data_IF_310217871964
#
_entry.id   IF_310217871964
#
_cell.length_a   1.000
_cell.length_b   1.000
_cell.length_c   1.000
_cell.angle_alpha   90.00
_cell.angle_beta   90.00
_cell.angle_gamma   90.00
#
_symmetry.space_group_name_H-M   'P 1'
#
loop_
_entity.id
_entity.type
_entity.pdbx_description
1 polymer ?
#
# COMPACT_ATOMS: atom_id res chain seq x y z
N UNK A 1 28.50 3.42 -14.26
CA UNK A 1 27.17 3.57 -12.85
C UNK A 1 25.92 3.77 -13.00
N UNK A 2 25.87 4.77 -14.05
CA UNK A 2 23.97 4.63 -14.31
C UNK A 2 23.63 3.28 -14.68
N UNK A 3 24.21 2.35 -15.78
CA UNK A 3 23.51 1.09 -16.03
C UNK A 3 23.29 0.19 -15.19
N UNK A 4 24.35 0.03 -13.85
CA UNK A 4 24.06 -0.26 -12.69
C UNK A 4 22.77 -0.28 -12.14
N UNK A 5 22.35 1.46 -12.04
CA UNK A 5 21.46 1.67 -11.31
C UNK A 5 20.00 1.39 -12.31
N UNK A 6 19.76 1.78 -13.72
CA UNK A 6 18.68 1.14 -14.27
C UNK A 6 18.54 -0.27 -14.33
N UNK A 7 19.69 -1.26 -14.26
CA UNK A 7 19.44 -2.27 -14.35
C UNK A 7 18.72 -3.02 -12.45
N UNK A 8 19.58 -1.96 -11.44
CA UNK A 8 18.18 -2.57 -10.70
C UNK A 8 16.90 -1.83 -10.34
N UNK A 9 16.58 -0.65 -11.03
CA UNK A 9 15.26 -0.41 -11.47
C UNK A 9 14.03 -1.12 -11.61
N UNK A 10 14.37 -1.98 -12.80
CA UNK A 10 13.70 -2.79 -13.79
C UNK A 10 13.26 -3.93 -12.48
N UNK A 11 14.44 -4.51 -11.99
CA UNK A 11 14.09 -5.57 -11.13
C UNK A 11 13.07 -5.27 -9.71
N UNK A 12 13.80 -4.29 -9.31
CA UNK A 12 12.53 -3.64 -8.32
C UNK A 12 11.58 -3.17 -8.61
N UNK A 13 10.92 -3.26 -9.65
CA UNK A 13 9.93 -2.63 -10.28
C UNK A 13 9.13 -3.83 -10.06
N UNK A 14 9.45 -5.17 -10.46
CA UNK A 14 8.81 -6.14 -10.93
C UNK A 14 8.60 -6.51 -9.20
N UNK A 15 9.62 -6.63 -8.78
CA UNK A 15 9.69 -7.32 -7.04
C UNK A 15 8.50 -6.43 -6.66
N UNK A 16 8.35 -5.37 -6.29
CA UNK A 16 7.23 -4.30 -5.90
C UNK A 16 5.55 -4.55 -6.15
N UNK A 17 5.72 -4.99 -7.51
CA UNK A 17 4.25 -6.02 -7.96
C UNK A 17 3.90 -7.17 -7.15
N UNK A 18 5.02 -7.88 -6.66
CA UNK A 18 4.52 -9.00 -5.90
C UNK A 18 5.25 -9.32 -4.61
N UNK A 19 5.40 -8.39 -3.58
CA UNK A 19 5.02 -8.14 -2.33
C UNK A 19 3.97 -9.05 -2.07
N UNK A 20 4.20 -9.58 -0.81
CA UNK A 20 3.88 -10.33 0.06
C UNK A 20 2.61 -8.99 0.82
N UNK A 21 1.57 -8.70 0.43
CA UNK A 21 0.78 -7.86 1.48
C UNK A 21 -0.19 -8.22 2.86
N UNK A 22 0.27 -7.61 3.71
CA UNK A 22 -0.61 -8.03 4.87
C UNK A 22 -1.41 -6.73 4.87
N UNK A 23 -2.86 -6.70 5.09
CA UNK A 23 -3.83 -6.10 4.74
C UNK A 23 -4.74 -5.98 6.26
N UNK A 24 -4.80 -6.43 7.24
CA UNK A 24 -4.89 -6.64 8.64
C UNK A 24 -4.22 -6.29 9.76
N UNK A 25 -4.81 -6.61 11.02
CA UNK A 25 -4.13 -6.30 11.83
C UNK A 25 -3.00 -7.13 12.60
N UNK A 26 -2.89 -8.21 11.64
CA UNK A 26 -1.90 -9.44 11.74
C UNK A 26 -0.36 -8.42 11.99
N UNK A 27 0.01 -7.36 11.54
CA UNK A 27 0.70 -6.67 11.66
C UNK A 27 0.94 -5.36 12.65
N UNK A 28 -0.08 -5.48 13.28
CA UNK A 28 0.30 -4.22 14.61
C UNK A 28 1.04 -4.58 15.49
N UNK A 29 0.92 -5.51 16.02
CA UNK A 29 2.14 -5.76 16.76
C UNK A 29 3.48 -6.19 16.51
N UNK A 30 4.43 -6.05 17.20
CA UNK A 30 6.12 -6.82 16.80
C UNK A 30 5.55 -8.48 17.70
N UNK A 31 6.31 -9.07 16.66
CA UNK A 31 6.56 -10.38 16.96
C UNK A 31 6.62 -10.39 18.23
N UNK A 32 7.47 -9.68 19.24
CA UNK A 32 8.46 -10.44 20.57
C UNK A 32 7.33 -9.61 21.66
N UNK A 33 6.42 -9.08 20.92
CA UNK A 33 5.25 -8.32 22.12
C UNK A 33 4.41 -9.03 22.54
N UNK A 34 4.20 -9.04 24.11
CA UNK A 34 3.36 -9.87 25.13
C UNK A 34 1.98 -10.01 24.43
N UNK A 35 1.45 -9.20 23.90
CA UNK A 35 0.15 -9.49 22.65
C UNK A 35 0.13 -10.21 21.98
N UNK A 36 1.18 -10.56 21.41
CA UNK A 36 1.76 -11.13 20.39
C UNK A 36 1.79 -12.88 20.80
N UNK A 37 2.65 -13.00 21.26
CA UNK A 37 2.53 -14.21 22.47
C UNK A 37 1.19 -15.14 22.96
N UNK A 38 0.79 -14.12 23.59
CA UNK A 38 -0.86 -14.35 24.24
C UNK A 38 -1.48 -14.37 23.03
N UNK A 39 -1.79 -13.91 22.30
CA UNK A 39 -2.38 -14.77 21.10
C UNK A 39 -2.17 -15.33 20.25
N UNK A 40 -0.82 -16.02 20.28
CA UNK A 40 -0.54 -17.21 19.59
C UNK A 40 -0.76 -18.46 20.63
N UNK A 41 -0.94 -18.22 21.61
CA UNK A 41 -0.81 -19.24 22.74
C UNK A 41 -2.56 -19.70 22.89
N UNK A 42 -3.18 -18.52 22.40
CA UNK A 42 -4.65 -18.76 22.38
C UNK A 42 -5.28 -19.44 21.35
N UNK A 43 -4.36 -19.05 20.60
CA UNK A 43 -4.41 -20.01 19.12
C UNK A 43 -3.59 -21.19 19.21
N UNK A 44 -2.92 -21.66 20.01
CA UNK A 44 -2.66 -23.29 19.98
C UNK A 44 -3.65 -23.74 20.79
N UNK A 45 -3.86 -22.99 21.57
CA UNK A 45 -5.02 -24.08 22.78
C UNK A 45 -6.81 -23.84 22.06
N UNK A 46 -6.88 -22.76 21.98
CA UNK A 46 -8.42 -22.74 21.16
C UNK A 46 -8.77 -23.08 19.61
N UNK A 47 -7.48 -23.44 18.66
CA UNK A 47 -7.67 -23.17 17.47
C UNK A 47 -7.58 -21.43 16.98
N UNK A 48 -7.66 -21.44 15.61
CA UNK A 48 -8.13 -20.31 15.07
C UNK A 48 -9.28 -20.34 14.57
N UNK A 49 -10.18 -19.24 15.30
CA UNK A 49 -11.59 -18.91 15.30
C UNK A 49 -11.84 -17.78 14.91
N UNK A 50 -12.60 -17.48 13.77
CA UNK A 50 -12.78 -16.10 13.16
C UNK A 50 -14.47 -16.15 13.16
N UNK A 51 -15.43 -15.08 13.85
CA UNK A 51 -15.96 -14.74 13.39
C UNK A 51 -16.69 -13.76 12.46
N UNK A 52 -17.22 -14.49 11.55
CA UNK A 52 -18.50 -13.43 10.50
C UNK A 52 -19.84 -13.22 11.18
N UNK A 53 -20.43 -12.17 10.75
CA UNK A 53 -22.00 -11.97 10.97
C UNK A 53 -22.66 -11.88 9.53
N UNK A 54 -23.73 -12.62 9.13
CA UNK A 54 -24.26 -11.99 7.73
C UNK A 54 -25.91 -11.67 8.26
N UNK A 55 -26.12 -10.59 7.72
CA UNK A 55 -27.82 -10.31 7.73
C UNK A 55 -28.61 -10.25 7.27
N UNK A 56 -29.24 -10.66 6.81
CA UNK A 56 -30.75 -10.74 5.75
C UNK A 56 -31.78 -10.55 5.88
N UNK A 57 -32.50 -9.94 5.26
CA UNK A 57 -34.05 -10.00 5.29
C UNK A 57 -34.57 -10.99 6.13
N UNK A 58 -35.55 -10.79 7.35
CA UNK A 58 -36.44 -11.81 7.98
C UNK A 58 -37.75 -12.27 7.50
N UNK A 59 -37.75 -12.61 6.07
CA UNK A 59 -39.34 -12.87 5.06
C UNK A 59 -39.55 -13.83 5.22
N UNK A 60 -38.36 -15.49 5.03
CA UNK A 60 -38.79 -16.45 4.88
C UNK A 60 -37.92 -17.71 5.33
N UNK A 61 -37.72 -18.16 6.94
CA UNK A 61 -37.29 -18.87 7.68
C UNK A 61 -36.72 -20.17 6.81
N UNK A 62 -37.63 -20.56 5.64
CA UNK A 62 -37.41 -21.44 5.00
C UNK A 62 -35.95 -21.76 4.06
N UNK A 63 -36.04 -20.47 3.80
CA UNK A 63 -34.93 -19.89 2.84
C UNK A 63 -33.92 -19.25 3.63
N UNK A 64 -34.13 -18.67 4.64
CA UNK A 64 -32.78 -19.23 5.58
C UNK A 64 -32.20 -20.10 5.84
N UNK A 65 -33.24 -21.18 6.10
CA UNK A 65 -32.41 -22.73 6.64
C UNK A 65 -31.74 -23.09 5.29
N UNK A 66 -32.46 -23.14 4.26
CA UNK A 66 -31.53 -23.60 2.96
C UNK A 66 -30.67 -22.69 2.62
N UNK A 67 -30.10 -21.38 2.76
CA UNK A 67 -28.94 -20.51 3.02
C UNK A 67 -27.79 -21.60 3.99
N UNK A 68 -28.09 -21.35 5.09
CA UNK A 68 -27.35 -21.48 6.35
C UNK A 68 -26.92 -23.27 6.42
N UNK A 69 -27.77 -24.44 5.67
CA UNK A 69 -27.55 -25.59 5.36
C UNK A 69 -26.37 -25.50 4.30
N UNK A 70 -26.27 -24.91 3.16
CA UNK A 70 -25.44 -24.54 2.05
C UNK A 70 -24.19 -23.93 2.61
N UNK A 71 -24.03 -23.05 3.30
CA UNK A 71 -22.91 -22.24 3.95
C UNK A 71 -22.54 -23.55 5.20
N UNK A 72 -23.06 -24.27 5.57
CA UNK A 72 -22.66 -24.92 6.72
C UNK A 72 -21.74 -26.25 5.69
N UNK A 73 -22.24 -26.57 4.78
CA UNK A 73 -21.28 -27.59 4.01
C UNK A 73 -19.60 -27.13 3.46
N UNK A 74 -19.09 -25.64 3.87
CA UNK A 74 -18.31 -24.96 3.47
C UNK A 74 -17.43 -26.08 4.73
N UNK A 75 -16.01 -26.34 3.99
CA UNK A 75 -15.01 -27.19 5.04
C UNK A 75 -14.17 -26.48 5.94
N UNK A 76 -14.49 -25.01 5.92
CA UNK A 76 -14.27 -23.74 6.37
C UNK A 76 -14.83 -23.81 7.65
N UNK A 77 -15.76 -23.19 7.37
CA UNK A 77 -17.20 -23.52 8.26
C UNK A 77 -17.29 -24.10 9.64
N UNK A 78 -17.22 -23.58 11.13
CA UNK A 78 -17.04 -25.04 12.01
C UNK A 78 -18.83 -24.88 12.41
N UNK A 79 -18.79 -23.60 12.48
CA UNK A 79 -20.09 -23.08 13.46
C UNK A 79 -21.18 -22.20 12.58
N UNK A 80 -22.52 -22.50 12.42
CA UNK A 80 -23.34 -21.26 12.12
C UNK A 80 -24.60 -21.34 13.31
N UNK A 81 -24.46 -20.30 13.38
CA UNK A 81 -25.59 -19.53 15.08
C UNK A 81 -26.92 -18.97 13.89
N UNK A 82 -27.93 -19.24 14.01
CA UNK A 82 -29.19 -18.50 13.28
C UNK A 82 -30.54 -19.19 14.17
N UNK A 83 -31.63 -18.65 13.55
CA UNK A 83 -32.55 -18.42 14.07
C UNK A 83 -33.03 -19.96 14.04
N UNK A 84 -33.06 -20.27 12.90
CA UNK A 84 -33.27 -21.38 12.01
C UNK A 84 -32.72 -23.05 12.43
N UNK A 85 -31.16 -22.55 13.01
CA UNK A 85 -30.34 -23.92 13.28
C UNK A 85 -30.55 -23.84 14.69
N UNK A 86 -30.76 -22.47 15.40
CA UNK A 86 -30.02 -23.20 17.19
C UNK A 86 -32.01 -23.26 18.11
N UNK A 87 -33.05 -22.88 17.31
CA UNK A 87 -34.36 -22.71 17.60
C UNK A 87 -34.83 -23.66 16.77
N UNK A 88 -34.53 -23.71 15.38
CA UNK A 88 -35.95 -24.36 14.62
C UNK A 88 -36.45 -23.81 14.16
N UNK A 89 -36.79 -24.01 12.87
CA UNK A 89 -38.00 -23.41 12.14
C UNK A 89 -39.37 -23.72 12.25
N UNK A 90 -39.82 -24.76 13.48
CA UNK A 90 -40.41 -25.41 13.70
C UNK A 90 -41.27 -24.54 14.48
N UNK A 91 -40.68 -23.82 15.97
CA UNK A 91 -40.93 -22.95 16.60
C UNK A 91 -41.23 -21.37 16.61
N UNK A 92 -42.02 -20.92 16.08
CA UNK A 92 -42.82 -19.64 15.87
C UNK A 92 -41.93 -18.44 16.75
N UNK A 93 -41.35 -17.57 16.39
CA UNK A 93 -41.06 -16.54 17.21
C UNK A 93 -41.60 -16.16 18.29
N UNK A 94 -43.18 -16.16 18.47
CA UNK A 94 -44.31 -15.78 19.07
C UNK A 94 -43.87 -16.64 20.50
N UNK A 95 -43.86 -17.59 20.45
CA UNK A 95 -43.08 -18.84 21.72
C UNK A 95 -41.77 -18.19 22.38
N UNK A 96 -41.03 -17.35 21.73
CA UNK A 96 -39.97 -17.04 22.82
C UNK A 96 -40.33 -15.83 23.27
N UNK A 97 -39.70 -15.41 24.55
CA UNK A 97 -39.35 -13.61 24.56
C UNK A 97 -38.58 -13.13 24.13
N UNK A 98 -39.00 -11.40 24.30
CA UNK A 98 -38.15 -10.39 23.28
C UNK A 98 -36.84 -10.71 23.18
N UNK A 99 -36.37 -10.52 24.50
CA UNK A 99 -34.78 -10.76 24.99
C UNK A 99 -34.28 -11.84 23.87
N UNK A 100 -34.84 -13.30 23.75
CA UNK A 100 -34.45 -14.41 23.13
C UNK A 100 -34.27 -14.23 21.45
N UNK A 101 -35.47 -13.60 21.12
CA UNK A 101 -35.73 -13.35 19.84
C UNK A 101 -34.78 -12.14 19.72
N UNK A 102 -34.54 -10.86 20.25
CA UNK A 102 -33.61 -10.19 19.72
C UNK A 102 -32.16 -9.88 19.65
N UNK A 103 -31.38 -11.61 20.14
CA UNK A 103 -30.25 -12.32 19.78
C UNK A 103 -30.08 -12.47 17.95
N UNK A 104 -31.26 -13.18 17.84
CA UNK A 104 -31.37 -13.05 15.82
C UNK A 104 -32.11 -12.47 15.47
N UNK A 105 -32.84 -12.02 15.56
CA UNK A 105 -33.75 -10.67 14.76
C UNK A 105 -34.30 -9.72 15.42
N UNK A 106 -34.17 -8.62 14.56
CA UNK A 106 -33.95 -7.17 15.23
C UNK A 106 -34.88 -6.57 13.79
N UNK A 107 -35.39 -5.54 13.33
CA UNK A 107 -35.56 -4.84 12.67
C UNK A 107 -35.67 -5.33 11.39
N UNK A 108 -36.30 -6.25 11.26
CA UNK A 108 -37.12 -7.12 9.56
C UNK A 108 -36.10 -7.87 9.02
N UNK A 109 -34.67 -7.46 10.34
CA UNK A 109 -33.66 -8.24 9.87
C UNK A 109 -33.25 -9.49 10.45
N UNK A 110 -32.66 -11.07 10.02
CA UNK A 110 -32.09 -11.92 10.78
C UNK A 110 -30.73 -12.18 10.67
N UNK A 111 -30.33 -12.29 12.10
CA UNK A 111 -28.50 -12.57 11.99
C UNK A 111 -28.50 -13.88 12.30
N UNK A 112 -27.31 -14.05 11.33
CA UNK A 112 -26.47 -15.19 11.27
C UNK A 112 -25.22 -14.84 11.79
N UNK A 113 -24.76 -15.88 12.86
CA UNK A 113 -22.97 -16.29 13.00
C UNK A 113 -22.56 -16.63 12.94
N UNK A 114 -21.24 -16.60 11.93
CA UNK A 114 -20.71 -17.87 11.21
C UNK A 114 -19.42 -17.99 11.96
N UNK A 115 -18.84 -19.18 12.42
CA UNK A 115 -17.29 -19.14 13.16
C UNK A 115 -16.91 -20.41 11.53
N UNK A 116 -15.65 -19.98 11.77
CA UNK A 116 -14.79 -20.09 10.28
C UNK A 116 -13.21 -20.29 11.30
N UNK A 117 -12.85 -21.50 10.48
CA UNK A 117 -11.35 -21.99 11.07
C UNK A 117 -10.46 -21.61 9.63
N UNK A 118 -10.62 -20.48 9.57
CA UNK A 118 -9.29 -19.58 8.16
C UNK A 118 -9.00 -18.42 9.53
N UNK A 119 -7.56 -18.04 8.92
CA UNK A 119 -6.87 -16.71 9.26
C UNK A 119 -7.66 -15.84 9.15
N UNK A 120 -6.97 -14.50 9.62
CA UNK A 120 -7.96 -13.37 9.34
C UNK A 120 -7.71 -12.71 7.98
N UNK A 121 -6.95 -13.00 7.68
CA UNK A 121 -6.49 -12.89 6.13
C UNK A 121 -5.61 -13.71 5.08
N UNK A 122 -5.53 -13.94 3.90
CA UNK A 122 -5.04 -14.89 3.36
C UNK A 122 -5.68 -15.36 2.01
N UNK A 123 -5.28 -16.50 1.15
CA UNK A 123 -6.30 -16.66 0.43
C UNK A 123 -7.13 -17.56 0.92
N UNK A 124 -7.20 -18.06 2.00
CA UNK A 124 -8.62 -19.30 1.86
C UNK A 124 -9.53 -18.26 2.69
N UNK A 125 -8.98 -17.34 3.23
CA UNK A 125 -10.17 -16.48 4.06
C UNK A 125 -10.88 -15.72 3.25
N UNK A 126 -10.04 -15.22 2.00
CA UNK A 126 -10.58 -14.77 1.16
C UNK A 126 -11.34 -15.05 0.19
N UNK A 127 -10.63 -16.70 -0.19
CA UNK A 127 -11.81 -17.28 -0.96
C UNK A 127 -12.98 -17.37 -0.24
N UNK A 128 -13.10 -17.42 1.15
CA UNK A 128 -14.25 -18.20 2.13
C UNK A 128 -15.10 -16.59 1.99
N UNK A 129 -15.07 -15.67 1.97
CA UNK A 129 -15.55 -14.31 1.99
C UNK A 129 -16.27 -14.45 0.31
N UNK A 130 -15.51 -14.38 -0.63
CA UNK A 130 -16.16 -14.27 -2.40
C UNK A 130 -17.39 -15.56 -1.91
N UNK A 131 -17.14 -17.24 -1.40
CA UNK A 131 -18.30 -18.08 -1.56
C UNK A 131 -19.40 -17.44 -0.39
N UNK A 132 -19.43 -16.79 0.76
CA UNK A 132 -20.36 -16.72 1.62
C UNK A 132 -21.02 -15.54 0.44
N UNK A 133 -20.38 -14.43 -0.06
CA UNK A 133 -21.08 -13.64 -0.53
C UNK A 133 -21.72 -14.54 -2.11
N UNK A 134 -21.47 -14.72 -2.38
CA UNK A 134 -21.76 -15.66 -3.92
C UNK A 134 -23.06 -16.29 -3.41
N UNK A 135 -23.42 -17.14 -2.52
CA UNK A 135 -23.87 -17.90 -1.19
C UNK A 135 -25.81 -16.88 -1.36
N UNK A 136 -24.62 -15.79 -0.47
CA UNK A 136 -25.79 -14.88 0.25
C UNK A 136 -26.30 -14.19 -1.55
N UNK A 137 -25.79 -13.79 -2.26
CA UNK A 137 -26.72 -13.61 -3.50
C UNK A 137 -27.46 -14.32 -4.29
N UNK A 138 -26.90 -15.58 -3.80
CA UNK A 138 -27.63 -16.44 -4.97
C UNK A 138 -29.15 -16.32 -4.19
N UNK A 139 -29.52 -16.45 -2.55
CA UNK A 139 -30.35 -16.76 -2.06
C UNK A 139 -31.16 -15.26 -1.89
N UNK A 140 -30.72 -13.75 -1.41
CA UNK A 140 -31.12 -12.60 -1.23
C UNK A 140 -30.64 -11.51 -2.20
N UNK A 141 -30.15 -11.84 -3.65
CA UNK A 141 -29.54 -10.65 -4.36
C UNK A 141 -28.75 -9.27 -3.69
N UNK A 142 -29.07 -8.50 -3.72
CA UNK A 142 -28.28 -7.41 -3.33
C UNK A 142 -28.30 -7.35 -1.93
N UNK A 143 -29.49 -8.14 -1.10
CA UNK A 143 -30.02 -7.67 0.20
C UNK A 143 -29.51 -8.27 1.22
N UNK A 144 -28.18 -8.36 1.36
CA UNK A 144 -27.80 -8.69 2.73
C UNK A 144 -26.42 -8.19 3.06
N UNK A 145 -25.76 -7.83 4.17
CA UNK A 145 -24.49 -7.66 4.79
C UNK A 145 -23.61 -8.01 5.59
N UNK A 146 -22.40 -8.85 4.73
CA UNK A 146 -21.74 -9.71 5.81
C UNK A 146 -20.72 -9.21 6.21
N UNK A 147 -20.05 -8.60 7.68
CA UNK A 147 -19.49 -8.41 8.32
C UNK A 147 -18.59 -9.10 9.09
N UNK A 148 -17.18 -8.86 9.31
CA UNK A 148 -16.33 -9.78 9.98
C UNK A 148 -15.06 -9.14 9.51
N UNK A 149 -13.26 -9.66 10.32
CA UNK A 149 -12.67 -8.92 10.41
C UNK A 149 -11.74 -9.49 8.60
N UNK A 150 -12.11 -10.52 8.41
CA UNK A 150 -11.63 -11.26 6.45
C UNK A 150 -12.64 -10.60 5.87
N UNK A 151 -13.68 -10.27 5.76
CA UNK A 151 -15.02 -9.56 5.08
C UNK A 151 -13.92 -7.87 5.04
N UNK A 152 -13.22 -7.22 6.41
CA UNK A 152 -13.15 -6.03 5.93
C UNK A 152 -11.83 -6.25 5.30
N UNK A 153 -10.90 -7.02 5.49
CA UNK A 153 -9.32 -7.23 5.15
C UNK A 153 -9.77 -7.54 3.40
N UNK A 154 -10.74 -8.29 3.04
CA UNK A 154 -11.27 -8.81 1.48
C UNK A 154 -11.62 -7.42 1.02
N UNK A 155 -12.29 -6.36 1.56
CA UNK A 155 -12.82 -5.19 0.94
C UNK A 155 -11.45 -4.10 1.00
N UNK A 156 -10.78 -4.16 1.69
CA UNK A 156 -9.73 -3.67 1.84
C UNK A 156 -9.01 -3.32 0.36
N UNK A 157 -8.39 -5.05 0.72
CA UNK A 157 -7.68 -5.41 -0.21
C UNK A 157 -7.96 -5.32 -1.71
N UNK A 158 -9.60 -5.35 -1.79
CA UNK A 158 -10.37 -4.97 -3.39
C UNK A 158 -10.24 -3.80 -3.47
N UNK A 159 -10.52 -2.36 -2.96
CA UNK A 159 -10.85 -1.05 -3.10
C UNK A 159 -9.30 -0.60 -3.04
N UNK A 160 -8.30 -1.17 -2.95
CA UNK A 160 -6.77 -0.62 -3.07
C UNK A 160 -6.32 -1.20 -4.00
N UNK A 161 -6.33 -2.45 -4.39
CA UNK A 161 -6.13 -2.98 -5.87
C UNK A 161 -6.72 -2.12 -6.85
N UNK A 162 -7.67 -1.87 -6.86
CA UNK A 162 -8.43 -0.96 -8.08
C UNK A 162 -8.14 0.10 -7.98
N UNK A 163 -8.47 0.92 -6.43
CA UNK A 163 -8.08 2.27 -6.38
C UNK A 163 -6.44 2.88 -6.74
N UNK A 164 -5.48 1.96 -6.19
CA UNK A 164 -4.19 2.17 -5.76
C UNK A 164 -3.27 2.33 -7.53
N UNK A 165 -3.37 2.14 -8.24
CA UNK A 165 -2.89 2.19 -9.02
C UNK A 165 -3.23 3.50 -10.11
N UNK A 166 -4.53 3.87 -9.97
CA UNK A 166 -5.31 5.43 -10.34
C UNK A 166 -4.32 6.35 -9.41
N UNK A 167 -4.33 5.93 -7.94
CA UNK A 167 -3.88 7.60 -7.27
C UNK A 167 -2.18 7.61 -7.29
N UNK A 168 -1.96 6.75 -7.68
CA UNK A 168 -0.42 6.74 -8.14
C UNK A 168 -0.47 7.32 -9.34
N UNK A 169 -0.66 6.91 -10.30
CA UNK A 169 -0.85 7.30 -11.86
C UNK A 169 -0.81 9.16 -11.17
N UNK A 170 -2.16 9.34 -10.53
CA UNK A 170 -2.82 10.89 -10.73
C UNK A 170 -1.11 11.41 -9.90
N UNK A 171 -0.75 11.07 -8.80
CA UNK A 171 0.20 11.71 -8.00
C UNK A 171 1.31 11.80 -9.02
N UNK A 172 1.58 11.24 -10.33
CA UNK A 172 3.01 10.92 -11.21
C UNK A 172 2.49 11.98 -11.72
N UNK A 173 1.50 12.42 -12.07
CA UNK A 173 0.64 12.87 -13.57
C UNK A 173 1.03 14.71 -13.15
N UNK A 174 0.49 14.63 -11.15
CA UNK A 174 0.39 16.02 -10.93
C UNK A 174 1.97 16.69 -10.76
N UNK A 175 2.81 15.71 -10.04
CA UNK A 175 4.40 15.74 -10.12
C UNK A 175 4.61 16.19 -11.55
N UNK A 176 4.50 15.64 -12.12
CA UNK A 176 5.13 16.12 -13.63
C UNK A 176 4.66 16.84 -14.36
N UNK A 177 3.39 17.34 -13.66
CA UNK A 177 3.19 19.41 -14.53
C UNK A 177 3.81 20.09 -13.82
N UNK A 178 3.89 19.83 -12.27
CA UNK A 178 4.39 20.54 -11.58
C UNK A 178 5.98 20.90 -11.80
N UNK A 179 6.45 19.88 -12.03
CA UNK A 179 8.08 20.07 -12.62
C UNK A 179 8.01 20.54 -14.03
N UNK A 180 7.18 20.29 -15.25
CA UNK A 180 6.87 20.68 -16.64
C UNK A 180 6.95 22.03 -16.19
N UNK A 181 5.70 22.66 -15.54
CA UNK A 181 5.76 24.45 -15.28
C UNK A 181 7.04 24.98 -14.81
N UNK A 182 7.82 24.15 -13.72
CA UNK A 182 8.50 24.57 -12.80
C UNK A 182 10.35 25.15 -14.08
N UNK A 183 10.53 23.89 -15.10
CA UNK A 183 11.71 23.81 -15.57
C UNK A 183 11.43 24.51 -17.01
N UNK A 184 10.42 24.06 -17.85
CA UNK A 184 9.26 24.61 -19.16
C UNK A 184 10.13 23.55 -20.08
N UNK A 185 10.62 22.27 -19.57
CA UNK A 185 11.32 21.45 -20.04
C UNK A 185 10.53 20.17 -20.28
N UNK A 186 10.36 19.67 -21.61
CA UNK A 186 9.63 18.18 -21.66
C UNK A 186 10.65 16.82 -20.65
N UNK A 187 11.90 17.31 -21.22
CA UNK A 187 13.24 16.34 -21.13
C UNK A 187 13.48 15.92 -19.79
N UNK A 188 13.70 17.43 -19.02
CA UNK A 188 13.76 17.65 -17.38
C UNK A 188 12.64 16.57 -16.41
N UNK A 189 11.59 16.93 -16.60
CA UNK A 189 10.47 16.71 -15.63
C UNK A 189 10.29 14.79 -15.49
N UNK A 190 10.21 14.38 -16.92
CA UNK A 190 10.90 12.82 -16.98
C UNK A 190 12.15 12.35 -16.66
N UNK A 191 13.62 12.80 -16.85
CA UNK A 191 14.05 12.46 -16.21
C UNK A 191 13.84 12.24 -14.18
N UNK A 192 13.64 13.18 -13.71
CA UNK A 192 13.39 13.78 -12.24
C UNK A 192 12.72 12.47 -11.70
N UNK A 193 11.11 12.04 -12.84
CA UNK A 193 10.54 11.29 -12.44
C UNK A 193 11.27 9.51 -12.41
N UNK A 194 11.59 9.91 -13.36
CA UNK A 194 12.57 8.02 -13.18
C UNK A 194 13.01 8.22 -12.17
N UNK A 195 14.33 9.18 -11.69
CA UNK A 195 15.12 9.38 -10.78
C UNK A 195 14.13 8.93 -9.59
N UNK A 196 13.25 9.97 -9.48
CA UNK A 196 12.47 9.60 -8.36
C UNK A 196 11.54 8.31 -7.65
N UNK A 197 11.04 8.03 -8.85
CA UNK A 197 10.06 6.57 -8.91
C UNK A 197 11.22 5.52 -8.76
N UNK A 198 12.23 5.35 -9.51
CA UNK A 198 13.49 4.19 -9.37
C UNK A 198 13.75 4.32 -7.42
N UNK A 199 13.73 5.26 -7.15
CA UNK A 199 13.99 5.20 -5.74
C UNK A 199 12.82 4.90 -5.00
N UNK A 200 11.75 5.06 -5.23
CA UNK A 200 10.61 3.76 -4.19
C UNK A 200 10.39 3.25 -4.91
N UNK A 201 11.02 2.33 -6.45
CA UNK A 201 10.49 1.04 -6.40
C UNK A 201 11.97 0.13 -6.18
N UNK A 202 12.60 1.11 -5.86
CA UNK A 202 13.76 0.39 -4.90
C UNK A 202 13.83 0.05 -3.58
N UNK A 203 13.01 0.74 -2.73
CA UNK A 203 13.12 0.81 -1.72
C UNK A 203 11.44 0.12 -1.70
N UNK A 204 10.46 -0.19 -1.98
CA UNK A 204 9.53 -0.95 -2.04
C UNK A 204 9.54 -2.21 -2.18
N UNK A 205 10.55 -2.61 -3.61
CA UNK A 205 10.90 -4.28 -4.26
C UNK A 205 12.04 -4.73 -3.27
N UNK A 206 12.41 -4.10 -2.00
CA UNK A 206 13.55 -4.63 -0.54
C UNK A 206 12.57 -5.58 -0.19
N UNK A 207 11.71 -5.51 0.72
CA UNK A 207 10.66 -6.47 1.06
C UNK A 207 10.51 -7.93 0.38
N UNK A 208 10.50 -7.66 -0.90
CA UNK A 208 9.95 -9.13 -1.69
C UNK A 208 11.41 -9.84 -1.38
N UNK A 209 12.70 -9.28 -2.20
CA UNK A 209 14.13 -9.74 -2.17
C UNK A 209 14.54 -10.36 -0.75
N UNK A 210 13.82 -9.71 0.85
CA UNK A 210 14.44 -10.37 2.02
C UNK A 210 12.98 -11.34 2.57
N UNK A 211 12.15 -11.37 1.57
CA UNK A 211 11.08 -12.65 1.72
C UNK A 211 10.27 -11.97 2.80
N UNK A 212 10.10 -10.88 3.37
CA UNK A 212 9.08 -10.04 4.18
C UNK A 212 7.56 -9.60 3.55
N UNK A 213 6.52 -9.87 4.26
CA UNK A 213 5.64 -9.23 4.16
C UNK A 213 5.51 -7.63 4.63
N UNK A 214 4.93 -7.47 3.31
CA UNK A 214 4.79 -5.63 3.87
C UNK A 214 3.13 -5.08 3.95
N UNK A 215 2.76 -4.22 5.06
CA UNK A 215 1.88 -3.69 5.19
C UNK A 215 1.37 -3.21 3.97
N UNK A 216 0.12 -2.86 3.85
CA UNK A 216 -0.35 -2.63 2.62
C UNK A 216 -0.73 -0.91 2.52
N UNK A 217 -0.92 -0.32 4.49
CA UNK A 217 -0.88 0.64 4.76
C UNK A 217 0.31 1.48 4.36
N UNK A 218 1.58 0.77 4.88
CA UNK A 218 2.97 1.17 4.33
C UNK A 218 3.29 1.86 3.55
N UNK A 219 2.76 0.50 2.52
CA UNK A 219 3.15 0.63 1.03
C UNK A 219 2.17 1.84 0.39
N UNK A 220 0.94 2.20 0.90
CA UNK A 220 0.64 3.42 0.35
C UNK A 220 0.96 4.91 0.87
N UNK A 221 1.24 5.10 2.17
CA UNK A 221 1.98 5.76 2.70
C UNK A 221 3.23 6.34 2.08
N UNK A 222 4.28 4.96 1.95
CA UNK A 222 5.74 5.31 1.52
C UNK A 222 5.04 5.70 -0.18
N UNK A 223 4.39 5.28 -0.54
CA UNK A 223 4.42 5.45 -2.30
C UNK A 223 4.33 7.34 -2.36
N UNK A 224 3.49 7.62 -2.04
CA UNK A 224 3.11 9.05 -1.74
C UNK A 224 3.98 9.96 -1.07
N UNK A 225 4.56 9.58 0.36
CA UNK A 225 5.13 10.61 0.95
C UNK A 225 6.53 10.41 0.36
N UNK A 226 7.20 9.40 0.41
CA UNK A 226 8.41 9.23 -0.14
C UNK A 226 8.78 10.08 -1.13
N UNK A 227 7.81 9.87 -2.46
CA UNK A 227 7.75 11.25 -4.09
C UNK A 227 7.67 12.37 -3.55
N UNK A 228 7.01 12.76 -2.66
CA UNK A 228 6.72 14.23 -2.16
C UNK A 228 8.17 14.46 -1.57
N UNK A 229 8.56 14.15 -0.48
CA UNK A 229 10.09 14.05 0.50
C UNK A 229 10.85 14.12 -0.83
N UNK A 230 11.09 13.31 -1.67
CA UNK A 230 12.66 13.67 -2.25
C UNK A 230 12.07 14.37 -3.80
N UNK A 231 11.20 14.47 -4.22
CA UNK A 231 11.36 15.41 -5.05
C UNK A 231 11.69 16.70 -5.24
N UNK A 232 12.04 17.37 -3.99
CA UNK A 232 12.94 18.61 -3.73
C UNK A 232 14.10 18.93 -3.85
N UNK A 233 14.44 17.12 -3.47
CA UNK A 233 16.18 16.94 -3.47
C UNK A 233 16.63 17.16 -5.30
N UNK A 234 15.58 16.60 -6.25
CA UNK A 234 15.85 16.58 -7.59
C UNK A 234 15.33 17.74 -8.04
N UNK A 235 14.51 18.41 -7.90
CA UNK A 235 14.43 20.32 -8.18
C UNK A 235 15.90 21.14 -8.56
N UNK A 236 15.99 20.95 -6.74
CA UNK A 236 17.38 21.32 -6.14
C UNK A 236 18.53 20.98 -7.31
N UNK A 237 18.88 19.68 -7.35
CA UNK A 237 19.96 19.79 -8.36
C UNK A 237 19.90 19.64 -9.69
N UNK A 238 19.06 19.51 -10.41
CA UNK A 238 18.51 20.33 -11.88
C UNK A 238 18.54 21.50 -11.96
N UNK A 239 17.96 22.37 -10.72
CA UNK A 239 18.29 24.16 -10.74
C UNK A 239 19.66 24.08 -10.91
N UNK A 240 20.48 24.00 -9.89
CA UNK A 240 21.62 24.10 -9.68
C UNK A 240 22.76 23.78 -10.87
N UNK A 241 22.07 22.28 -12.12
CA UNK A 241 22.62 22.16 -12.98
C UNK A 241 22.32 22.58 -14.32
N UNK A 242 21.16 23.14 -14.33
CA UNK A 242 20.93 24.43 -15.11
C UNK A 242 21.74 25.52 -15.30
N UNK A 243 21.64 25.82 -14.05
CA UNK A 243 22.05 27.57 -13.92
C UNK A 243 23.28 27.47 -14.26
N UNK A 244 24.39 26.21 -13.72
CA UNK A 244 25.98 25.95 -14.68
C UNK A 244 26.07 25.79 -15.76
N UNK A 245 24.80 25.17 -16.42
CA UNK A 245 25.08 24.41 -17.80
C UNK A 245 25.07 25.98 -18.79
N UNK A 246 24.51 27.01 -18.26
CA UNK A 246 24.55 28.49 -19.05
C UNK A 246 25.87 28.96 -19.23
N UNK A 247 27.28 28.43 -18.66
CA UNK A 247 28.92 28.93 -18.74
C UNK A 247 30.05 28.08 -18.89
N UNK A 248 28.71 26.32 -18.45
CA UNK A 248 29.87 25.40 -18.40
C UNK A 248 29.52 23.97 -19.50
N UNK A 249 30.35 23.36 -20.15
CA UNK A 249 30.15 21.72 -20.16
C UNK A 249 29.21 21.16 -19.65
N UNK A 250 28.50 19.80 -20.07
CA UNK A 250 27.17 19.35 -19.42
C UNK A 250 28.19 18.76 -17.92
N UNK A 251 29.32 17.93 -18.43
CA UNK A 251 29.98 17.63 -17.45
C UNK A 251 30.69 18.40 -16.15
N UNK A 252 30.70 19.74 -16.56
CA UNK A 252 31.14 20.35 -15.40
C UNK A 252 30.27 21.15 -14.59
N UNK A 253 29.14 21.06 -15.52
CA UNK A 253 28.25 21.82 -14.87
C UNK A 253 27.48 20.88 -13.83
N UNK A 254 27.29 19.27 -14.28
CA UNK A 254 26.94 18.22 -13.07
C UNK A 254 28.09 18.66 -11.47
N UNK A 255 29.31 18.65 -11.96
CA UNK A 255 30.36 18.22 -11.12
C UNK A 255 29.97 19.55 -10.36
N UNK A 256 29.65 20.54 -10.81
CA UNK A 256 29.59 21.86 -10.00
C UNK A 256 28.23 22.13 -9.18
N UNK A 257 27.05 21.13 -9.54
CA UNK A 257 25.90 21.06 -8.99
C UNK A 257 26.34 20.38 -8.03
N UNK A 258 26.92 18.71 -8.42
CA UNK A 258 27.13 18.24 -7.04
C UNK A 258 28.09 18.76 -5.58
N UNK A 259 28.48 19.78 -5.93
CA UNK A 259 29.48 20.22 -5.15
C UNK A 259 28.82 21.60 -4.38
N UNK A 260 27.49 21.88 -4.84
CA UNK A 260 26.70 23.02 -4.47
C UNK A 260 26.04 22.98 -3.38
N UNK A 261 24.89 21.32 -4.18
CA UNK A 261 24.00 21.01 -3.42
C UNK A 261 23.96 19.63 -2.85
N UNK A 262 25.15 18.72 -2.92
CA UNK A 262 25.58 18.01 -2.25
C UNK A 262 25.16 17.84 -0.49
N UNK A 263 25.42 18.88 0.48
CA UNK A 263 25.31 19.85 1.90
C UNK A 263 23.43 19.76 1.56
N UNK A 264 23.10 20.75 1.42
CA UNK A 264 21.99 20.92 0.92
C UNK A 264 20.74 19.54 0.81
N UNK A 265 21.20 18.58 0.30
CA UNK A 265 20.34 17.16 0.12
C UNK A 265 20.69 16.45 1.57
N UNK A 266 22.13 16.38 1.66
CA UNK A 266 22.08 15.26 2.21
C UNK A 266 21.80 15.32 3.61
N UNK A 267 21.34 17.01 4.27
CA UNK A 267 21.31 17.45 5.63
C UNK A 267 20.13 17.03 6.23
N UNK A 268 19.01 17.38 5.25
CA UNK A 268 17.71 17.21 5.54
C UNK A 268 17.35 15.45 5.29
N UNK A 269 17.84 14.88 4.43
CA UNK A 269 18.54 13.18 4.00
C UNK A 269 18.63 12.84 5.32
N UNK A 270 19.46 13.03 5.94
CA UNK A 270 19.87 12.30 7.37
C UNK A 270 19.35 12.64 8.08
N UNK A 271 18.83 13.85 8.32
CA UNK A 271 17.76 14.39 9.11
C UNK A 271 16.67 13.34 9.44
N UNK A 272 16.05 13.05 8.23
CA UNK A 272 14.14 12.27 7.97
C UNK A 272 15.10 11.14 8.38
N UNK A 273 16.54 10.52 7.97
CA UNK A 273 16.31 8.79 8.12
C UNK A 273 16.71 9.03 9.32
N UNK A 274 17.32 9.63 10.06
CA UNK A 274 17.66 9.12 11.44
C UNK A 274 15.99 9.02 12.06
N UNK A 275 15.73 10.28 12.43
CA UNK A 275 14.27 10.44 12.68
C UNK A 275 13.24 9.67 12.90
N UNK A 276 13.37 8.92 11.36
CA UNK A 276 12.56 7.65 10.97
C UNK A 276 13.59 6.38 11.49
N UNK A 277 14.09 6.14 10.69
CA UNK A 277 14.53 4.69 12.15
C UNK A 277 14.84 4.44 13.38
N UNK A 278 14.82 5.62 14.19
CA UNK A 278 14.68 6.14 15.65
C UNK A 278 13.25 5.69 15.93
N UNK A 279 12.43 6.00 15.24
CA UNK A 279 10.85 5.46 15.50
C UNK A 279 10.44 4.29 14.81
N UNK A 280 11.27 3.59 13.56
CA UNK A 280 11.38 2.34 12.86
C UNK A 280 11.72 1.49 14.58
N UNK A 281 13.01 1.45 15.34
CA UNK A 281 13.38 0.57 15.97
C UNK A 281 12.50 0.68 17.75
N UNK A 282 12.30 1.65 18.14
CA UNK A 282 11.88 2.27 19.05
C UNK A 282 10.36 2.06 19.38
N UNK A 283 9.99 1.71 18.31
CA UNK A 283 8.15 1.66 18.26
C UNK A 283 7.76 -0.01 18.53
N UNK A 284 7.23 0.16 19.66
CA UNK A 284 6.03 -1.44 19.81
C UNK A 284 4.94 -1.47 18.69
N UNK A 285 4.16 -0.75 18.21
CA UNK A 285 3.45 -0.52 17.21
C UNK A 285 4.44 -1.11 15.97
N UNK A 286 3.73 -2.62 15.74
CA UNK A 286 4.59 -2.92 14.23
C UNK A 286 4.65 -2.33 12.72
N UNK A 287 3.35 -1.80 12.32
CA UNK A 287 3.22 -0.91 11.48
C UNK A 287 4.11 0.39 11.54
N UNK A 288 4.01 1.10 12.29
CA UNK A 288 4.56 2.50 13.20
C UNK A 288 6.45 2.26 12.82
N UNK A 289 6.53 1.34 13.49
CA UNK A 289 7.91 0.53 12.98
C UNK A 289 8.31 -0.14 11.74
N UNK A 290 7.72 -0.13 10.56
CA UNK A 290 7.55 -1.16 9.37
C UNK A 290 7.43 0.62 8.57
N UNK A 291 6.64 1.36 8.92
CA UNK A 291 6.90 2.76 8.35
C UNK A 291 7.73 3.18 8.60
N UNK A 292 8.78 3.76 9.74
CA UNK A 292 10.00 4.10 9.98
C UNK A 292 10.99 3.67 9.68
N UNK A 293 11.23 2.61 9.27
CA UNK A 293 12.46 1.36 8.32
C UNK A 293 12.21 1.95 7.36
N UNK A 294 10.69 2.03 6.47
CA UNK A 294 11.02 1.86 5.10
C UNK A 294 11.35 3.68 4.85
N UNK A 295 10.52 4.59 5.61
CA UNK A 295 10.96 6.27 5.49
C UNK A 295 11.81 6.19 5.38
N UNK A 296 12.77 5.82 6.58
CA UNK A 296 14.39 5.91 6.98
C UNK A 296 15.51 5.83 5.50
N UNK A 297 14.97 4.41 5.30
CA UNK A 297 15.75 3.94 3.96
C UNK A 297 15.42 4.24 2.83
N UNK A 298 14.68 4.68 2.64
CA UNK A 298 13.50 5.88 1.48
C UNK A 298 14.45 7.19 1.26
N UNK A 299 14.79 7.15 2.42
CA UNK A 299 15.25 8.85 2.44
C UNK A 299 17.05 8.95 2.19
N UNK A 300 16.93 7.73 2.61
CA UNK A 300 19.12 7.48 2.15
C UNK A 300 18.86 7.00 0.43
N UNK A 301 18.18 6.07 0.15
CA UNK A 301 18.41 5.50 -1.35
C UNK A 301 17.72 6.78 -2.02
N UNK A 302 16.56 7.55 -2.31
CA UNK A 302 16.65 8.59 -2.92
C UNK A 302 17.56 9.75 -2.92
N UNK A 303 18.60 10.23 -2.01
CA UNK A 303 19.43 11.03 -1.74
C UNK A 303 20.50 10.40 -2.80
N UNK A 304 20.93 9.22 -2.16
CA UNK A 304 21.63 8.30 -3.16
C UNK A 304 21.74 8.69 -4.65
N UNK A 305 20.53 8.05 -5.30
CA UNK A 305 20.31 8.28 -6.80
C UNK A 305 20.02 9.77 -7.10
N UNK A 306 19.68 10.83 -6.54
CA UNK A 306 19.60 12.06 -7.24
C UNK A 306 21.23 12.34 -6.92
N UNK A 307 21.68 12.39 -6.33
CA UNK A 307 23.43 12.39 -6.37
C UNK A 307 24.31 11.63 -6.93
N UNK A 308 24.04 10.70 -7.57
CA UNK A 308 24.62 9.96 -8.41
C UNK A 308 24.57 9.61 -9.66
N UNK A 309 22.89 8.70 -9.71
CA UNK A 309 22.02 9.11 -10.90
C UNK A 309 21.65 9.88 -11.77
N UNK A 310 20.82 10.95 -11.00
CA UNK A 310 20.28 12.13 -11.86
C UNK A 310 21.61 12.93 -12.35
N UNK A 311 22.84 13.14 -11.94
CA UNK A 311 23.92 13.62 -12.83
C UNK A 311 24.17 12.63 -13.91
N UNK A 312 24.31 11.99 -13.48
CA UNK A 312 24.60 11.15 -14.95
C UNK A 312 23.55 10.95 -16.46
N UNK A 313 22.55 10.96 -15.60
CA UNK A 313 21.31 10.84 -16.51
C UNK A 313 21.33 12.53 -17.29
N UNK A 314 21.28 13.27 -16.51
CA UNK A 314 21.68 14.57 -16.95
C UNK A 314 22.65 14.81 -17.96
N UNK A 315 23.64 14.46 -17.85
CA UNK A 315 24.93 14.50 -19.16
C UNK A 315 24.35 13.33 -20.27
N UNK A 316 23.81 12.17 -20.05
CA UNK A 316 23.24 11.36 -21.04
C UNK A 316 22.31 12.53 -21.72
N UNK A 317 21.28 12.63 -21.72
CA UNK A 317 20.33 13.30 -21.96
C UNK A 317 20.63 14.96 -22.27
N UNK A 318 21.84 15.44 -21.93
CA UNK A 318 22.08 17.26 -21.81
C UNK A 318 21.89 17.53 -23.68
N UNK A 319 21.60 17.23 -24.66
CA UNK A 319 21.20 17.35 -26.01
C UNK A 319 20.37 17.71 -25.92
N UNK A 320 19.14 16.45 -25.40
CA UNK A 320 17.43 16.43 -25.41
C UNK A 320 17.16 17.12 -24.97
N UNK A 321 17.57 17.59 -23.71
CA UNK A 321 18.07 18.28 -22.31
C UNK A 321 17.25 19.95 -23.42
N UNK A 322 18.76 20.60 -24.00
CA UNK A 322 18.87 21.66 -24.92
C UNK A 322 17.78 21.91 -25.76
N UNK A 323 17.40 20.70 -26.81
CA UNK A 323 16.12 21.33 -27.38
C UNK A 323 14.86 21.40 -27.31
N UNK A 324 14.59 20.69 -25.92
CA UNK A 324 12.97 20.99 -25.41
C UNK A 324 12.87 21.54 -24.41
N UNK A 325 14.27 22.79 -23.94
CA UNK A 325 13.85 24.25 -22.95
C UNK A 325 13.32 24.51 -23.82
N UNK A 326 12.61 25.50 -23.23
CA UNK A 326 11.66 26.88 -23.52
C UNK A 326 12.28 28.07 -23.10
N UNK A 327 12.48 28.98 -24.16
CA UNK A 327 12.75 30.60 -23.28
C UNK A 327 14.30 31.01 -23.47
N UNK A 328 14.83 31.77 -22.96
CA UNK A 328 15.84 32.70 -22.67
C UNK A 328 17.19 31.39 -22.65
N UNK A 329 16.94 30.46 -22.14
CA UNK A 329 17.93 29.41 -21.38
C UNK A 329 18.19 28.91 -22.93
N UNK A 330 17.00 28.52 -23.72
CA UNK A 330 17.91 27.67 -24.99
C UNK A 330 18.47 28.71 -26.16
N UNK A 331 18.54 30.31 -25.79
CA UNK A 331 18.76 31.44 -26.85
C UNK A 331 21.09 31.13 -26.11
N UNK A 332 20.89 31.45 -24.65
CA UNK A 332 22.20 31.24 -24.37
C UNK A 332 22.80 29.98 -24.29
N UNK A 333 22.17 28.72 -24.50
CA UNK A 333 22.45 27.27 -24.21
C UNK A 333 22.88 27.30 -26.06
N UNK A 334 22.12 27.67 -27.04
CA UNK A 334 22.77 27.44 -28.88
C UNK A 334 23.97 28.25 -29.06
N UNK A 335 24.06 29.62 -28.22
CA UNK A 335 25.50 30.25 -28.42
C UNK A 335 26.89 29.98 -27.86
N UNK A 336 26.77 28.83 -27.24
CA UNK A 336 27.67 28.04 -26.57
C UNK A 336 28.38 26.52 -26.40
N UNK A 337 27.30 26.01 -27.81
CA UNK A 337 27.47 24.71 -28.44
C UNK A 337 27.79 25.07 -30.24
#
# INVERSE_FOLDING_TARGET
MSLFFVLLIVPSFLAQMNNHFVYGSSGIHSEDSELARDAERIKEIFGQRQQMVLLVPDEDAAKEKAMTDAISEFAEIKTVISYSNTVGTQIPPEFLNEEQISIFRSEGKSRIILYADTPDEGKEAFALVEKLRETAEEYYGKNYWLVGQSVINYDLKDTIVKDGPLVSGAAIIAIGLVLLITFRSLTLPLILLITIEGAVWINLGLPYFMNSSLNYIGFLIISSVQLGATVDYGILFAKHYMRNRLSESGKEAARLAIRNTSASIMTPACILAIACLILGFISSNGIISELGLMLGRGAIISSILVLILLPSLLIIFDRVIQKTTLGTCRKKLNEMG
#
